data_IF_364840409545
#
_entry.id   IF_364840409545
#
_cell.length_a   1.000
_cell.length_b   1.000
_cell.length_c   1.000
_cell.angle_alpha   90.00
_cell.angle_beta   90.00
_cell.angle_gamma   90.00
#
_symmetry.space_group_name_H-M   'P 1'
#
loop_
_entity.id
_entity.type
_entity.pdbx_description
1 polymer ?
#
# COMPACT_ATOMS: atom_id res chain seq x y z
N UNK A 1 2.36 -13.71 -5.59
CA UNK A 1 2.73 -14.16 -4.43
C UNK A 1 1.13 -14.39 -3.54
N UNK A 2 1.01 -15.48 -3.45
CA UNK A 2 -0.09 -15.87 -2.64
C UNK A 2 0.09 -15.56 -1.14
N UNK A 3 0.38 -14.49 -0.06
CA UNK A 3 1.10 -15.23 1.40
C UNK A 3 -0.06 -14.24 2.16
N UNK A 4 -1.30 -14.41 2.58
CA UNK A 4 -1.21 -15.57 3.99
C UNK A 4 -2.88 -15.89 3.93
N UNK A 5 -2.47 -16.95 5.04
CA UNK A 5 -2.59 -18.50 5.04
C UNK A 5 -4.50 -18.30 4.84
N UNK A 6 -5.02 -19.27 4.59
CA UNK A 6 -6.84 -20.00 4.33
C UNK A 6 -6.76 -19.70 6.36
N UNK A 7 -6.83 -18.51 6.78
CA UNK A 7 -7.42 -18.52 8.04
C UNK A 7 -8.83 -19.12 8.36
N UNK A 8 -9.16 -20.22 9.07
CA UNK A 8 -10.45 -20.59 9.18
C UNK A 8 -10.96 -19.57 10.78
N UNK A 9 -11.66 -18.69 9.89
CA UNK A 9 -12.86 -17.84 11.19
C UNK A 9 -12.84 -16.54 10.23
N UNK A 10 -13.23 -16.29 8.66
CA UNK A 10 -13.25 -15.25 8.43
C UNK A 10 -15.09 -14.52 8.25
N UNK A 11 -15.55 -15.41 9.11
CA UNK A 11 -16.73 -15.14 9.53
C UNK A 11 -17.09 -14.29 11.01
N UNK A 12 -17.60 -13.70 11.27
CA UNK A 12 -18.03 -13.02 12.61
C UNK A 12 -19.15 -12.52 12.69
N UNK A 13 -20.08 -12.87 13.41
CA UNK A 13 -21.40 -12.39 14.29
C UNK A 13 -21.49 -11.45 14.85
N UNK A 14 -21.67 -10.39 14.45
CA UNK A 14 -22.10 -8.76 15.84
C UNK A 14 -23.04 -8.64 15.72
N UNK A 15 -23.80 -8.39 16.89
CA UNK A 15 -25.13 -8.16 17.25
C UNK A 15 -26.07 -8.71 16.05
N UNK A 16 -25.86 -9.89 15.93
CA UNK A 16 -26.94 -10.47 15.03
C UNK A 16 -26.63 -10.74 13.86
N UNK A 17 -25.52 -10.11 13.03
CA UNK A 17 -25.29 -9.86 11.77
C UNK A 17 -23.56 -10.47 11.35
N UNK A 18 -24.38 -11.37 10.71
CA UNK A 18 -22.67 -12.19 10.19
C UNK A 18 -21.93 -11.27 8.98
N UNK A 19 -20.83 -11.19 9.17
CA UNK A 19 -19.98 -10.33 8.83
C UNK A 19 -19.04 -11.47 8.28
N UNK A 20 -18.33 -11.57 6.46
CA UNK A 20 -17.25 -11.50 5.97
C UNK A 20 -15.94 -11.21 5.83
N UNK A 21 -15.00 -11.47 5.81
CA UNK A 21 -13.88 -10.80 5.73
C UNK A 21 -12.98 -11.76 4.97
N UNK A 22 -12.15 -11.38 3.59
CA UNK A 22 -11.94 -12.18 2.94
C UNK A 22 -10.87 -13.13 3.35
N UNK A 23 -10.84 -14.35 2.76
CA UNK A 23 -9.56 -15.56 3.47
C UNK A 23 -8.66 -15.83 2.61
N UNK A 24 -7.45 -14.79 3.41
CA UNK A 24 -6.12 -15.20 2.40
C UNK A 24 -5.87 -14.30 1.35
N UNK A 25 -5.85 -14.24 0.20
CA UNK A 25 -6.01 -13.39 -1.07
C UNK A 25 -7.20 -12.07 -0.82
N UNK A 26 -6.63 -10.81 -0.95
CA UNK A 26 -7.03 -9.72 -1.21
C UNK A 26 -8.07 -9.44 -2.29
N UNK A 27 -7.29 -9.44 -3.38
CA UNK A 27 -8.33 -9.03 -4.41
C UNK A 27 -7.63 -10.24 -5.28
N UNK A 28 -8.75 -10.39 -6.92
CA UNK A 28 -8.26 -10.69 -8.15
C UNK A 28 -7.81 -9.62 -8.90
N UNK A 29 -6.61 -9.80 -8.58
CA UNK A 29 -5.75 -8.60 -9.58
C UNK A 29 -6.06 -8.44 -10.83
N UNK A 30 -5.99 -7.40 -11.50
CA UNK A 30 -5.98 -6.81 -12.90
C UNK A 30 -6.53 -7.86 -13.77
N UNK A 31 -7.93 -8.22 -13.48
CA UNK A 31 -8.69 -9.80 -14.28
C UNK A 31 -8.90 -9.44 -16.03
N UNK A 32 -8.64 -8.09 -16.10
CA UNK A 32 -9.16 -7.80 -17.75
C UNK A 32 -7.76 -7.61 -18.34
N UNK A 33 -6.64 -7.57 -17.30
CA UNK A 33 -5.13 -8.27 -18.57
C UNK A 33 -5.22 -10.09 -18.30
N UNK A 34 -6.25 -10.79 -17.70
CA UNK A 34 -5.73 -12.25 -18.24
C UNK A 34 -6.17 -13.07 -19.54
N UNK A 35 -6.07 -11.73 -20.87
CA UNK A 35 -6.61 -12.61 -22.42
C UNK A 35 -7.90 -12.75 -22.70
N UNK A 36 -8.51 -13.28 -23.57
CA UNK A 36 -9.44 -13.81 -23.58
C UNK A 36 -9.73 -15.11 -23.27
N UNK A 37 -8.82 -16.58 -22.78
CA UNK A 37 -8.90 -17.30 -22.43
C UNK A 37 -9.26 -17.42 -20.82
N UNK A 38 -8.75 -16.47 -20.14
CA UNK A 38 -9.03 -16.31 -18.53
C UNK A 38 -10.59 -15.47 -18.67
N UNK A 39 -10.56 -14.65 -19.34
CA UNK A 39 -12.05 -13.77 -19.17
C UNK A 39 -13.24 -14.89 -19.81
N UNK A 40 -13.15 -15.46 -20.13
CA UNK A 40 -13.89 -16.72 -20.85
C UNK A 40 -14.26 -17.94 -19.60
N UNK A 41 -13.03 -18.32 -19.17
CA UNK A 41 -12.94 -19.37 -18.08
C UNK A 41 -13.65 -18.70 -16.92
N UNK A 42 -13.55 -17.60 -16.36
CA UNK A 42 -14.17 -16.60 -15.70
C UNK A 42 -15.70 -16.64 -15.70
N UNK A 43 -16.00 -16.04 -17.20
CA UNK A 43 -17.80 -15.80 -17.22
C UNK A 43 -18.14 -17.51 -17.12
N UNK A 44 -17.46 -18.56 -17.82
CA UNK A 44 -17.66 -20.04 -17.67
C UNK A 44 -18.62 -20.55 -16.23
N UNK A 45 -17.82 -19.99 -15.64
CA UNK A 45 -17.89 -20.45 -13.78
C UNK A 45 -18.26 -19.63 -12.95
N UNK A 46 -18.96 -18.51 -13.69
CA UNK A 46 -20.01 -17.47 -13.12
C UNK A 46 -19.79 -16.30 -12.84
N UNK A 47 -18.29 -15.93 -12.70
CA UNK A 47 -17.70 -14.61 -12.50
C UNK A 47 -17.84 -13.60 -13.17
N UNK A 48 -19.22 -13.06 -13.04
CA UNK A 48 -19.11 -11.70 -13.56
C UNK A 48 -18.50 -10.42 -12.85
N UNK A 49 -17.10 -9.73 -13.69
CA UNK A 49 -16.41 -9.05 -13.24
C UNK A 49 -17.47 -7.44 -12.89
N UNK A 50 -18.08 -7.11 -13.95
CA UNK A 50 -18.84 -6.22 -13.77
C UNK A 50 -19.76 -6.03 -12.61
N UNK A 51 -20.22 -6.73 -12.02
CA UNK A 51 -20.89 -7.05 -10.12
C UNK A 51 -19.73 -5.98 -9.40
N UNK A 52 -18.90 -6.40 -9.72
CA UNK A 52 -17.70 -5.55 -8.67
C UNK A 52 -18.24 -4.44 -8.63
N UNK A 53 -18.50 -3.79 -9.60
CA UNK A 53 -18.67 -2.20 -9.58
C UNK A 53 -19.88 -1.40 -8.66
N UNK A 54 -20.17 -2.24 -8.36
CA UNK A 54 -21.55 -2.64 -7.31
C UNK A 54 -21.51 -3.04 -5.96
N UNK A 55 -21.17 -4.35 -5.95
CA UNK A 55 -20.64 -4.82 -4.89
C UNK A 55 -19.48 -4.27 -4.04
N UNK A 56 -18.63 -3.93 -4.79
CA UNK A 56 -17.70 -2.87 -3.62
C UNK A 56 -18.00 -1.39 -3.58
N UNK A 57 -18.26 -1.15 -2.08
CA UNK A 57 -18.53 0.27 -1.74
C UNK A 57 -17.23 1.24 -1.80
N UNK A 58 -17.30 1.52 -2.72
CA UNK A 58 -15.72 2.93 -2.82
C UNK A 58 -15.93 3.15 -1.93
N UNK A 59 -17.36 4.20 -2.14
CA UNK A 59 -17.81 5.26 -1.07
C UNK A 59 -17.84 5.26 0.62
N UNK A 60 -18.04 3.61 1.06
CA UNK A 60 -17.75 3.63 2.42
C UNK A 60 -16.57 4.71 3.11
N UNK A 61 -15.61 4.38 2.70
CA UNK A 61 -14.70 5.40 3.85
C UNK A 61 -14.78 6.98 3.33
N UNK A 62 -15.47 7.10 2.29
CA UNK A 62 -16.04 9.08 2.15
C UNK A 62 -17.06 8.69 3.00
N UNK A 63 -18.02 8.33 3.03
CA UNK A 63 -19.48 8.39 3.74
C UNK A 63 -18.65 8.46 5.52
N UNK A 64 -18.02 7.56 5.85
CA UNK A 64 -17.72 7.39 6.98
C UNK A 64 -16.48 8.10 7.48
N UNK A 65 -15.50 9.21 6.80
CA UNK A 65 -14.49 10.30 7.57
C UNK A 65 -13.45 9.15 7.53
N UNK A 66 -13.07 8.35 7.12
CA UNK A 66 -12.37 6.82 7.02
C UNK A 66 -11.32 7.22 6.80
N UNK A 67 -9.94 7.18 6.85
CA UNK A 67 -8.65 7.25 6.17
C UNK A 67 -7.58 6.47 7.10
N UNK A 68 -6.40 6.27 6.44
CA UNK A 68 -5.21 5.90 7.08
C UNK A 68 -4.68 6.38 8.10
N UNK A 69 -4.09 5.74 8.95
CA UNK A 69 -2.94 6.41 9.62
C UNK A 69 -1.90 5.44 10.74
N UNK A 70 -0.76 5.81 10.90
CA UNK A 70 0.39 5.03 11.54
C UNK A 70 0.30 4.80 13.17
N UNK A 71 0.14 3.47 13.30
CA UNK A 71 0.80 3.32 14.91
C UNK A 71 1.84 2.97 15.17
N UNK A 72 2.44 3.92 15.95
CA UNK A 72 3.85 4.01 16.47
C UNK A 72 3.83 2.71 18.22
N UNK A 73 4.58 1.80 17.96
CA UNK A 73 4.49 0.90 19.17
C UNK A 73 5.54 1.75 20.27
N UNK A 74 5.81 1.20 21.69
CA UNK A 74 6.46 1.55 22.75
C UNK A 74 7.73 0.91 22.67
N UNK A 75 7.45 -0.52 21.66
CA UNK A 75 8.86 -1.11 22.07
C UNK A 75 9.46 -0.78 20.96
N UNK A 76 9.39 -0.27 20.20
CA UNK A 76 10.38 0.15 18.53
C UNK A 76 10.46 1.62 18.82
N UNK A 77 9.45 2.47 19.34
CA UNK A 77 9.68 3.97 19.10
C UNK A 77 9.86 4.19 20.44
N UNK A 78 9.59 3.87 21.41
CA UNK A 78 10.14 4.77 22.82
C UNK A 78 8.83 5.01 23.55
N UNK A 79 7.31 4.99 22.44
CA UNK A 79 5.94 5.40 23.19
C UNK A 79 5.18 5.02 21.94
N UNK A 80 3.71 4.73 22.78
CA UNK A 80 2.42 4.23 22.13
C UNK A 80 1.58 5.21 21.36
N UNK A 81 2.02 5.40 20.08
CA UNK A 81 1.24 6.76 19.44
C UNK A 81 0.82 6.55 18.20
N UNK A 82 -0.38 7.77 17.96
CA UNK A 82 -1.18 7.13 16.50
C UNK A 82 -0.83 8.68 15.79
N UNK A 83 -0.25 8.34 14.88
CA UNK A 83 0.08 9.42 13.63
C UNK A 83 -1.06 9.44 12.83
N UNK A 84 -1.73 10.94 12.37
CA UNK A 84 -2.70 10.83 11.49
C UNK A 84 -2.31 10.58 9.94
N UNK A 85 -1.45 9.97 9.59
CA UNK A 85 -0.32 10.19 8.69
C UNK A 85 -0.06 8.87 7.82
N UNK A 86 0.02 7.94 6.79
CA UNK A 86 0.45 6.81 6.29
C UNK A 86 1.52 6.28 6.68
N UNK A 87 2.25 7.27 5.98
CA UNK A 87 4.04 7.23 5.25
C UNK A 87 3.95 6.62 4.07
N UNK A 88 2.89 6.24 3.72
CA UNK A 88 3.11 5.23 2.64
C UNK A 88 1.56 5.44 1.86
N UNK A 89 1.31 5.13 0.11
CA UNK A 89 0.44 5.19 -0.40
C UNK A 89 -0.84 3.80 -0.43
N UNK A 90 -1.38 3.62 1.09
CA UNK A 90 -2.48 2.69 0.65
C UNK A 90 -3.41 2.75 -0.35
N UNK A 91 -3.50 3.91 -0.94
CA UNK A 91 -4.57 4.37 -2.05
C UNK A 91 -4.29 3.48 -3.08
N UNK A 92 -2.72 2.83 -3.30
CA UNK A 92 -2.35 2.06 -3.96
C UNK A 92 -3.32 0.73 -3.94
N UNK A 93 -3.84 0.02 -2.83
CA UNK A 93 -3.93 -1.00 -2.65
C UNK A 93 -5.30 -1.19 -2.14
N UNK A 94 -6.44 -0.04 -1.31
CA UNK A 94 -7.17 -0.20 -0.51
C UNK A 94 -8.10 0.84 -1.32
N UNK A 95 -8.89 1.06 -2.76
CA UNK A 95 -9.51 1.60 -2.99
C UNK A 95 -10.87 2.24 -2.24
N UNK A 96 -10.87 4.03 -2.82
CA UNK A 96 -11.59 4.44 -2.11
C UNK A 96 -11.49 5.20 -0.76
N UNK A 97 -10.14 4.19 -0.15
CA UNK A 97 -9.50 5.43 1.11
C UNK A 97 -8.89 6.31 0.96
N UNK A 98 -9.67 7.36 1.75
CA UNK A 98 -8.97 8.69 2.22
C UNK A 98 -7.65 9.06 2.39
N UNK A 99 -7.10 9.90 1.63
CA UNK A 99 -5.33 10.52 1.91
C UNK A 99 -5.41 11.03 3.12
N UNK A 100 -4.36 10.57 3.68
CA UNK A 100 -3.63 11.34 4.71
C UNK A 100 -3.99 12.65 5.48
N UNK A 101 -4.35 13.25 6.32
CA UNK A 101 -4.96 14.60 6.34
C UNK A 101 -3.64 15.73 6.84
N UNK A 102 -2.76 15.44 7.51
CA UNK A 102 -1.39 15.88 7.84
C UNK A 102 -0.46 16.38 6.68
N UNK A 103 -0.42 17.40 7.01
CA UNK A 103 0.96 17.86 6.27
C UNK A 103 2.29 17.07 5.94
N UNK A 104 3.57 17.37 5.46
CA UNK A 104 4.75 16.53 5.76
C UNK A 104 5.27 17.45 6.97
N UNK A 105 5.58 18.41 7.45
CA UNK A 105 5.45 18.78 8.53
C UNK A 105 5.17 18.48 10.00
N UNK A 106 3.67 18.51 10.00
CA UNK A 106 2.60 17.77 11.03
C UNK A 106 3.06 16.61 11.62
N UNK A 107 3.29 15.91 10.02
CA UNK A 107 3.36 14.04 10.69
C UNK A 107 5.06 13.89 11.20
N UNK A 108 5.75 14.96 10.43
CA UNK A 108 7.31 14.81 10.52
C UNK A 108 7.53 14.75 12.13
N UNK A 109 6.81 16.15 12.55
CA UNK A 109 6.98 16.85 14.19
C UNK A 109 6.26 15.66 15.08
N UNK A 110 5.15 15.01 14.93
CA UNK A 110 4.30 14.19 15.81
C UNK A 110 4.83 12.86 15.62
N UNK A 111 5.87 12.25 14.60
CA UNK A 111 6.50 11.24 14.39
C UNK A 111 7.32 10.59 16.02
N UNK A 112 7.01 9.96 16.55
CA UNK A 112 7.92 9.41 17.76
C UNK A 112 9.56 9.14 17.66
N UNK A 113 10.06 9.88 17.07
CA UNK A 113 11.49 9.85 16.55
C UNK A 113 12.32 11.40 17.24
N UNK A 114 14.13 10.72 17.51
CA UNK A 114 14.45 11.97 17.46
C UNK A 114 14.54 13.17 16.60
N UNK A 115 14.77 14.34 17.69
CA UNK A 115 14.85 15.73 16.91
C UNK A 115 15.75 15.13 15.11
N UNK A 116 16.75 14.89 15.16
CA UNK A 116 17.36 14.88 13.65
C UNK A 116 16.60 13.84 12.71
N UNK A 117 15.66 12.79 13.91
CA UNK A 117 14.94 11.27 12.72
C UNK A 117 13.75 12.43 12.23
N UNK A 118 12.83 12.92 13.07
CA UNK A 118 12.24 14.05 12.71
C UNK A 118 12.69 14.81 11.85
N UNK A 119 13.50 15.67 11.53
CA UNK A 119 14.27 16.37 10.10
C UNK A 119 14.73 15.63 8.98
N UNK A 120 15.31 14.36 9.53
CA UNK A 120 15.82 13.12 8.27
C UNK A 120 13.76 13.00 7.68
N UNK A 121 12.92 12.64 8.57
CA UNK A 121 11.77 12.12 8.01
C UNK A 121 10.70 13.15 7.46
N UNK A 122 11.07 14.28 7.58
CA UNK A 122 10.68 15.80 6.62
C UNK A 122 11.22 15.53 5.19
N UNK A 123 12.37 15.63 5.75
CA UNK A 123 13.14 15.67 3.91
C UNK A 123 12.75 14.36 3.37
N UNK A 124 12.62 13.15 3.56
CA UNK A 124 12.58 12.03 3.31
C UNK A 124 10.78 12.27 2.48
N UNK A 125 9.96 12.75 3.18
CA UNK A 125 8.35 13.32 2.68
C UNK A 125 8.67 13.93 1.29
N UNK A 126 9.33 14.86 1.57
CA UNK A 126 9.50 16.16 0.35
C UNK A 126 10.63 15.64 -0.73
N UNK A 127 10.84 14.68 -0.57
CA UNK A 127 11.85 13.80 -1.18
C UNK A 127 11.03 13.34 -2.43
N UNK A 128 11.57 12.33 -3.23
CA UNK A 128 11.39 12.05 -4.54
C UNK A 128 11.81 11.91 -5.65
N UNK A 129 12.03 11.16 -6.77
CA UNK A 129 12.76 11.12 -7.85
C UNK A 129 13.32 12.54 -8.05
N UNK A 130 12.74 13.84 -8.22
CA UNK A 130 13.27 15.47 -8.61
C UNK A 130 14.04 15.69 -7.71
N UNK A 131 15.05 14.68 -6.73
CA UNK A 131 16.22 15.16 -6.17
C UNK A 131 17.32 14.46 -6.57
N UNK A 132 17.17 13.23 -7.44
CA UNK A 132 18.10 12.94 -8.05
C UNK A 132 18.86 13.55 -9.01
N UNK A 133 20.16 13.56 -8.89
CA UNK A 133 21.26 14.46 -9.64
C UNK A 133 21.63 13.79 -11.39
N UNK A 134 20.30 13.38 -11.59
CA UNK A 134 20.32 12.14 -13.21
C UNK A 134 19.59 13.01 -14.19
N UNK A 135 20.25 13.21 -15.94
CA UNK A 135 19.71 13.49 -16.56
C UNK A 135 18.07 12.50 -17.20
N UNK A 136 16.83 13.68 -17.52
CA UNK A 136 15.83 12.77 -17.37
C UNK A 136 15.95 11.99 -18.36
N UNK A 137 16.79 11.76 -19.41
CA UNK A 137 16.57 10.75 -20.32
C UNK A 137 17.02 9.01 -19.45
N UNK A 138 17.98 9.45 -18.70
CA UNK A 138 18.47 8.46 -17.55
C UNK A 138 18.23 7.94 -16.45
N UNK A 139 16.88 9.04 -16.18
CA UNK A 139 16.35 8.70 -14.88
C UNK A 139 15.54 7.54 -14.76
N UNK A 140 15.08 6.75 -15.87
CA UNK A 140 14.11 5.41 -15.94
C UNK A 140 15.37 4.63 -15.59
N UNK A 141 16.34 4.52 -16.29
CA UNK A 141 17.02 3.25 -15.77
C UNK A 141 17.74 3.19 -14.61
N UNK A 142 18.34 4.40 -14.18
CA UNK A 142 18.57 4.47 -13.22
C UNK A 142 17.90 4.26 -12.09
N UNK A 143 16.49 4.62 -11.66
CA UNK A 143 15.80 4.23 -10.99
C UNK A 143 15.59 2.66 -10.71
N UNK A 144 15.11 1.88 -11.63
CA UNK A 144 15.41 0.42 -11.96
C UNK A 144 16.75 0.12 -11.45
N UNK A 145 17.68 0.48 -11.90
CA UNK A 145 18.70 0.21 -11.29
C UNK A 145 20.09 0.28 -10.17
N UNK A 146 19.26 1.40 -9.21
CA UNK A 146 19.82 1.41 -8.02
C UNK A 146 19.08 1.12 -6.72
N UNK A 147 19.63 0.86 -5.70
CA UNK A 147 19.06 0.63 -4.73
C UNK A 147 18.43 2.02 -3.76
N UNK A 148 16.78 1.94 -3.26
CA UNK A 148 15.76 3.08 -2.94
C UNK A 148 16.50 3.30 -1.22
N UNK A 149 17.17 1.74 -0.26
CA UNK A 149 17.93 2.29 0.89
C UNK A 149 19.24 3.39 0.67
N UNK A 150 20.14 2.92 -0.52
CA UNK A 150 21.25 3.42 -0.84
C UNK A 150 21.21 4.80 -1.79
N UNK A 151 19.42 5.23 -1.82
CA UNK A 151 18.81 7.08 -2.38
C UNK A 151 18.75 7.56 -0.94
N UNK A 152 17.98 6.56 -0.05
CA UNK A 152 17.46 7.29 1.55
C UNK A 152 19.04 7.67 2.21
N UNK A 153 19.88 6.72 2.26
CA UNK A 153 21.22 7.17 2.71
C UNK A 153 22.17 8.28 2.24
N UNK A 154 22.13 7.55 0.90
CA UNK A 154 23.60 8.46 -0.08
C UNK A 154 23.17 9.88 0.28
N UNK A 155 21.27 10.16 -0.52
CA UNK A 155 21.02 11.23 -1.16
C UNK A 155 20.27 12.04 -0.75
N UNK A 156 19.12 11.09 0.27
CA UNK A 156 18.62 12.36 1.44
C UNK A 156 19.17 12.11 2.53
N UNK A 157 20.42 11.55 3.09
CA UNK A 157 21.17 11.28 4.22
C UNK A 157 20.92 11.02 5.56
N UNK A 158 20.25 9.96 5.34
CA UNK A 158 19.79 9.48 6.28
C UNK A 158 20.00 8.38 6.58
N UNK A 159 20.24 8.54 8.43
CA UNK A 159 20.95 7.22 9.25
C UNK A 159 19.91 7.01 10.11
N UNK A 160 19.11 8.31 10.97
CA UNK A 160 17.82 7.37 11.47
C UNK A 160 17.29 6.05 11.77
N UNK A 161 17.85 5.09 12.75
CA UNK A 161 17.12 4.14 12.59
C UNK A 161 15.68 3.80 12.52
N UNK A 162 15.21 4.89 13.13
CA UNK A 162 13.45 4.94 13.12
C UNK A 162 13.31 5.18 11.68
N UNK A 163 14.03 5.82 10.98
CA UNK A 163 13.17 6.34 9.39
C UNK A 163 13.58 5.39 8.69
N UNK A 164 14.61 4.67 8.92
CA UNK A 164 15.12 3.78 8.10
C UNK A 164 14.33 2.25 8.58
N UNK A 165 13.85 1.89 9.68
CA UNK A 165 12.92 1.16 9.75
C UNK A 165 11.37 1.58 9.41
N UNK A 166 10.68 2.64 9.00
CA UNK A 166 9.71 2.70 8.81
C UNK A 166 9.63 2.65 7.42
N UNK A 167 11.44 3.06 6.31
CA UNK A 167 11.05 3.19 4.83
C UNK A 167 11.02 1.77 4.81
N UNK A 168 11.64 0.59 5.19
CA UNK A 168 11.86 -0.62 5.36
C UNK A 168 10.74 -1.37 5.24
N UNK A 169 9.45 -0.74 5.88
CA UNK A 169 7.96 -1.64 6.39
C UNK A 169 7.01 -0.97 5.07
N UNK A 170 7.40 0.39 4.61
CA UNK A 170 6.41 1.31 3.92
C UNK A 170 5.87 0.59 2.35
N UNK A 171 6.44 -0.63 1.73
CA UNK A 171 5.64 -1.68 0.81
C UNK A 171 5.29 -2.71 1.10
N UNK A 172 4.94 -3.38 2.37
CA UNK A 172 4.96 -4.49 2.88
C UNK A 172 3.61 -5.19 2.44
N UNK A 173 2.80 -4.33 2.70
CA UNK A 173 0.93 -4.52 1.94
C UNK A 173 0.65 -4.77 0.37
N UNK A 174 2.18 -3.92 -0.46
CA UNK A 174 1.61 -4.44 -1.63
C UNK A 174 2.54 -5.36 -2.22
N UNK A 175 4.09 -5.42 -1.32
CA UNK A 175 4.94 -6.09 -1.81
C UNK A 175 5.47 -7.42 -0.71
N UNK A 176 6.26 -8.15 -1.72
CA UNK A 176 6.32 -9.86 -0.97
C UNK A 176 7.45 -9.18 0.07
N UNK A 177 8.22 -8.23 -0.10
CA UNK A 177 9.48 -8.28 0.43
C UNK A 177 10.09 -6.87 1.02
N UNK A 178 10.75 -6.29 2.10
CA UNK A 178 11.13 -4.92 2.27
C UNK A 178 11.32 -4.12 1.42
N UNK A 179 11.41 -2.99 1.74
CA UNK A 179 11.85 -2.35 0.20
C UNK A 179 13.43 -1.51 0.43
N UNK A 180 13.93 -2.44 1.47
CA UNK A 180 15.75 -2.47 1.46
C UNK A 180 16.21 -3.25 0.58
N UNK A 181 15.21 -4.20 -0.54
CA UNK A 181 15.93 -5.12 -1.16
C UNK A 181 15.15 -4.15 -2.80
N UNK A 182 14.67 -3.79 -2.78
CA UNK A 182 14.37 -2.68 -3.85
C UNK A 182 14.92 -1.88 -4.32
N UNK A 183 14.68 -1.22 -5.86
CA UNK A 183 15.14 -0.40 -6.23
C UNK A 183 14.54 0.70 -6.22
N UNK A 184 14.67 1.82 -6.38
CA UNK A 184 14.12 3.45 -6.09
C UNK A 184 12.79 3.26 -7.45
N UNK A 185 12.72 3.02 -8.23
CA UNK A 185 11.30 2.73 -9.09
C UNK A 185 10.50 1.60 -8.65
N UNK A 186 11.00 0.53 -8.27
CA UNK A 186 10.03 -0.31 -7.83
C UNK A 186 9.37 -0.24 -6.07
N UNK A 187 9.93 0.71 -5.26
CA UNK A 187 9.77 1.19 -3.98
C UNK A 187 8.74 2.36 -4.40
N UNK A 188 8.96 3.17 -5.31
CA UNK A 188 7.86 4.10 -5.89
C UNK A 188 6.88 3.37 -6.68
N UNK A 189 7.00 2.46 -7.48
CA UNK A 189 5.42 1.73 -7.73
C UNK A 189 4.67 0.84 -6.61
N UNK A 190 5.54 0.53 -5.85
CA UNK A 190 4.78 0.16 -4.91
C UNK A 190 4.19 0.87 -3.09
N UNK A 191 4.59 2.47 -3.86
CA UNK A 191 4.22 3.72 -2.74
C UNK A 191 4.79 4.04 -1.41
N UNK A 192 6.33 3.40 -1.59
CA UNK A 192 6.94 3.43 -0.18
C UNK A 192 7.18 4.76 0.25
N UNK A 193 7.78 4.93 1.67
CA UNK A 193 7.52 6.03 1.92
C UNK A 193 8.90 7.19 1.35
N UNK A 194 8.38 8.33 1.33
CA UNK A 194 8.87 9.40 0.29
C UNK A 194 8.60 9.47 -1.13
N UNK A 195 7.83 9.01 -1.43
CA UNK A 195 7.32 9.18 -2.53
C UNK A 195 5.90 9.70 -2.64
N UNK A 196 5.38 10.36 -3.80
CA UNK A 196 4.12 11.43 -3.84
C UNK A 196 3.32 10.05 -3.81
N UNK A 197 2.32 10.13 -3.09
CA UNK A 197 0.94 9.48 -3.60
C UNK A 197 0.21 9.57 -4.60
N UNK A 198 -0.58 8.16 -4.91
CA UNK A 198 -1.24 8.41 -6.31
C UNK A 198 -2.44 8.15 -5.69
N UNK A 199 -3.81 8.81 -5.94
CA UNK A 199 -4.79 8.77 -5.45
C UNK A 199 -6.04 7.53 -5.86
N UNK A 200 -5.36 6.84 -6.60
CA UNK A 200 -6.03 5.34 -7.19
C UNK A 200 -4.94 4.76 -7.98
N UNK A 201 -5.06 3.53 -8.31
CA UNK A 201 -3.86 2.32 -8.41
C UNK A 201 -3.95 2.28 -9.81
N UNK A 202 -5.56 1.97 -10.59
CA UNK A 202 -5.43 2.18 -11.91
C UNK A 202 -6.89 2.78 -12.39
N UNK A 203 -6.97 4.06 -13.30
CA UNK A 203 -8.58 4.48 -13.05
C UNK A 203 -9.07 3.60 -14.07
N UNK A 204 -8.34 2.90 -14.79
CA UNK A 204 -8.89 2.44 -15.73
C UNK A 204 -9.23 0.49 -15.29
N UNK A 205 -8.61 -0.15 -14.56
CA UNK A 205 -8.55 -1.12 -13.30
C UNK A 205 -8.78 -1.07 -12.14
N UNK A 206 -10.15 -0.47 -11.37
CA UNK A 206 -10.27 -0.39 -10.26
C UNK A 206 -9.66 -1.34 -9.48
N UNK A 207 -8.88 -1.53 -8.31
CA UNK A 207 -8.96 -2.63 -7.04
C UNK A 207 -9.94 -3.04 -6.53
N UNK A 208 -11.16 -3.57 -7.10
CA UNK A 208 -12.31 -3.83 -6.73
C UNK A 208 -12.80 -5.32 -6.73
N UNK A 209 -12.00 -6.30 -7.56
CA UNK A 209 -12.72 -7.65 -7.30
C UNK A 209 -12.08 -8.44 -5.98
N UNK A 210 -12.62 -8.05 -4.87
CA UNK A 210 -12.43 -8.53 -3.86
C UNK A 210 -14.00 -9.92 -3.38
N UNK A 211 -13.26 -11.01 -3.65
CA UNK A 211 -14.03 -12.05 -3.20
C UNK A 211 -14.66 -12.12 -1.43
N UNK A 212 -15.24 -13.00 -1.39
CA UNK A 212 -15.47 -12.95 0.56
C UNK A 212 -14.76 -14.05 1.37
N UNK A 213 -14.29 -14.88 0.54
CA UNK A 213 -13.20 -15.42 0.75
C UNK A 213 -11.96 -15.64 0.32
N UNK A 214 -11.61 -14.63 -0.49
CA UNK A 214 -10.74 -14.51 -1.45
C UNK A 214 -10.86 -14.92 -2.90
N UNK A 215 -9.38 -15.50 -3.18
CA UNK A 215 -9.83 -15.97 -4.47
C UNK A 215 -9.53 -18.02 -4.43
N UNK A 216 -10.07 -18.16 -3.44
CA UNK A 216 -10.63 -19.77 -3.26
C UNK A 216 -11.80 -19.54 -3.42
N UNK A 217 -12.91 -18.71 -3.83
CA UNK A 217 -14.09 -18.63 -4.46
C UNK A 217 -13.81 -19.35 -5.91
N UNK A 218 -12.39 -18.93 -6.86
CA UNK A 218 -12.84 -19.41 -7.79
C UNK A 218 -12.41 -20.61 -8.39
N UNK A 219 -11.09 -21.39 -7.11
CA UNK A 219 -11.03 -22.51 -7.46
C UNK A 219 -11.84 -23.15 -7.05
N UNK A 220 -13.01 -23.15 -5.94
CA UNK A 220 -14.37 -24.09 -5.80
C UNK A 220 -15.56 -23.79 -7.23
N UNK A 221 -15.29 -23.16 -7.67
CA UNK A 221 -15.95 -22.78 -9.17
C UNK A 221 -15.32 -23.80 -9.98
N UNK A 222 -13.96 -23.78 -10.37
CA UNK A 222 -13.60 -24.55 -11.49
C UNK A 222 -13.65 -26.15 -11.21
#
# INVERSE_FOLDING_TARGET
MILVGSAPGNEHTIDGNTRLIYGGSQTLVAPQHGGEVVLSLLKDIGVDLERFKTAYDIDFFKRNNLGSVTYFNKKIFGEDKVVKHPYCNHPNYIEGLLPGKLSHEEAAQQAPLSDKGKEQLLRVLKGGVHVLKVPKEKLEEYIYTHSYFDYLKTTLGVDDPGVLRMARHSALDWASTGTDLMSIGRAKGCGALGFAPVAVYDEDNPYIHHFPDGNATITRLL
#
